data_IF_547260166542
#
_entry.id   IF_547260166542
#
_cell.length_a   1.000
_cell.length_b   1.000
_cell.length_c   1.000
_cell.angle_alpha   90.00
_cell.angle_beta   90.00
_cell.angle_gamma   90.00
#
_symmetry.space_group_name_H-M   'P 1'
#
loop_
_entity.id
_entity.type
_entity.pdbx_description
1 polymer ?
#
# COMPACT_ATOMS: atom_id res chain seq x y z
N UNK A 1 10.24 -10.12 16.77
CA UNK A 1 11.79 -10.32 15.69
C UNK A 1 12.60 -9.39 14.31
N UNK A 2 13.24 -9.94 13.63
CA UNK A 2 13.90 -9.11 12.39
C UNK A 2 12.82 -9.77 11.80
N UNK A 3 12.23 -8.38 10.99
CA UNK A 3 12.05 -8.61 9.77
C UNK A 3 12.21 -9.61 8.73
N UNK A 4 11.60 -10.32 7.99
CA UNK A 4 12.29 -11.22 7.08
C UNK A 4 11.72 -10.78 5.60
N UNK A 5 10.25 -11.11 5.87
CA UNK A 5 9.56 -10.80 4.80
C UNK A 5 8.07 -9.88 5.01
N UNK A 6 7.60 -8.98 4.12
CA UNK A 6 6.13 -8.40 4.52
C UNK A 6 5.39 -8.47 2.66
N UNK A 7 4.00 -9.28 2.92
CA UNK A 7 3.73 -9.24 1.56
C UNK A 7 2.28 -8.63 1.54
N UNK A 8 1.57 -7.47 1.06
CA UNK A 8 -0.13 -7.17 1.00
C UNK A 8 -0.45 -7.54 -0.85
N UNK A 9 -1.33 -8.30 -0.67
CA UNK A 9 -2.16 -8.59 -1.70
C UNK A 9 -3.68 -7.67 -1.35
N UNK A 10 -3.89 -6.53 -2.12
CA UNK A 10 -5.01 -6.16 -2.17
C UNK A 10 -5.46 -5.52 -3.79
N UNK A 11 -6.70 -6.60 -3.60
CA UNK A 11 -6.92 -6.59 -5.64
C UNK A 11 -8.84 -6.50 -4.96
N UNK A 12 -9.34 -6.37 -3.60
CA UNK A 12 -10.66 -6.12 -3.68
C UNK A 12 -11.11 -4.89 -3.70
N UNK A 13 -10.75 -3.68 -4.94
CA UNK A 13 -10.68 -2.64 -4.53
C UNK A 13 -12.00 -2.51 -6.40
N UNK A 14 -12.39 -3.53 -6.54
CA UNK A 14 -12.89 -3.29 -8.23
C UNK A 14 -13.99 -2.32 -8.31
N UNK A 15 -13.53 -1.60 -9.50
CA UNK A 15 -14.01 -0.51 -10.18
C UNK A 15 -14.24 -1.07 -11.09
N UNK A 16 -15.73 0.04 -11.47
CA UNK A 16 -16.51 -0.51 -13.22
C UNK A 16 -15.88 0.99 -13.86
N UNK A 17 -15.86 0.90 -14.99
CA UNK A 17 -15.98 1.87 -16.05
C UNK A 17 -16.66 3.11 -15.55
N UNK A 18 -17.54 3.00 -14.97
CA UNK A 18 -19.05 4.09 -14.62
C UNK A 18 -18.06 5.25 -13.21
N UNK A 19 -17.05 4.40 -12.68
CA UNK A 19 -16.23 4.90 -11.35
C UNK A 19 -15.28 5.83 -11.97
N UNK A 20 -14.33 5.71 -13.23
CA UNK A 20 -13.59 6.47 -13.68
C UNK A 20 -14.16 7.64 -14.51
N UNK A 21 -15.46 7.20 -14.89
CA UNK A 21 -15.90 8.26 -16.03
C UNK A 21 -16.88 9.57 -14.82
N UNK A 22 -17.20 9.38 -13.72
CA UNK A 22 -18.04 10.12 -12.72
C UNK A 22 -16.90 11.55 -12.38
N UNK A 23 -16.03 12.17 -12.93
CA UNK A 23 -15.33 13.04 -12.71
C UNK A 23 -14.46 13.80 -14.05
N UNK A 24 -14.27 14.65 -14.11
CA UNK A 24 -13.02 15.25 -15.29
C UNK A 24 -11.59 14.90 -14.90
N UNK A 25 -11.45 15.00 -13.64
CA UNK A 25 -10.13 14.97 -13.07
C UNK A 25 -9.28 13.15 -12.61
N UNK A 26 -10.03 12.57 -12.52
CA UNK A 26 -10.45 11.17 -12.09
C UNK A 26 -9.59 10.28 -12.76
N UNK A 27 -8.51 9.58 -12.27
CA UNK A 27 -7.88 8.40 -13.40
C UNK A 27 -7.08 9.13 -15.06
N UNK A 28 -6.79 10.67 -14.41
CA UNK A 28 -5.77 11.51 -15.10
C UNK A 28 -4.50 11.50 -14.45
N UNK A 29 -3.50 11.77 -15.45
CA UNK A 29 -2.04 12.24 -14.74
C UNK A 29 -2.38 13.75 -14.03
N UNK A 30 -2.71 14.21 -15.12
CA UNK A 30 -3.26 16.09 -14.41
C UNK A 30 -4.17 16.62 -13.01
N UNK A 31 -5.21 15.85 -13.02
CA UNK A 31 -6.00 15.71 -12.32
C UNK A 31 -5.83 14.96 -10.78
N UNK A 32 -5.21 13.33 -11.19
CA UNK A 32 -4.71 12.91 -10.04
C UNK A 32 -3.39 12.65 -9.74
N UNK A 33 -2.26 12.76 -10.79
CA UNK A 33 -0.80 12.49 -10.67
C UNK A 33 -0.81 10.86 -10.29
N UNK A 34 -1.72 10.06 -10.86
CA UNK A 34 -1.83 8.64 -11.12
C UNK A 34 -2.97 8.01 -10.38
N UNK A 35 -3.28 6.63 -10.37
CA UNK A 35 -4.50 5.79 -10.31
C UNK A 35 -4.57 4.89 -9.36
N UNK A 36 -4.49 3.56 -9.16
CA UNK A 36 -5.44 2.77 -7.93
C UNK A 36 -4.33 3.15 -6.74
N UNK A 37 -2.94 3.72 -6.61
CA UNK A 37 -1.53 3.59 -5.63
C UNK A 37 -2.02 5.19 -5.23
N UNK A 38 -2.29 6.28 -5.77
CA UNK A 38 -2.80 6.94 -4.74
C UNK A 38 -4.09 7.82 -4.56
N UNK A 39 -5.41 6.59 -5.45
CA UNK A 39 -6.57 6.96 -4.96
C UNK A 39 -6.53 5.82 -3.81
N UNK A 40 -7.37 4.60 -4.28
CA UNK A 40 -7.56 3.76 -3.55
C UNK A 40 -6.59 3.30 -2.60
N UNK A 41 -4.86 2.57 -2.67
CA UNK A 41 -4.09 2.48 -1.89
C UNK A 41 -3.33 3.06 -0.43
N UNK A 42 -3.60 4.54 -0.57
CA UNK A 42 -2.63 5.40 -0.02
C UNK A 42 -2.62 4.86 1.06
N UNK A 43 -3.85 4.92 1.69
CA UNK A 43 -3.99 4.73 3.30
C UNK A 43 -3.18 3.13 3.60
N UNK A 44 -3.53 1.92 2.98
CA UNK A 44 -2.59 0.83 3.01
C UNK A 44 -0.96 1.26 2.39
N UNK A 45 -0.72 2.56 1.76
CA UNK A 45 0.90 2.43 1.64
C UNK A 45 0.98 3.25 2.70
N UNK A 46 -0.03 3.88 3.66
CA UNK A 46 0.82 4.60 4.71
C UNK A 46 0.44 3.32 6.01
N UNK A 47 -0.24 2.50 6.05
CA UNK A 47 -0.43 1.70 7.40
C UNK A 47 0.82 0.79 6.95
N UNK A 48 1.43 0.42 5.62
CA UNK A 48 2.28 -0.33 5.32
C UNK A 48 3.99 0.24 5.56
N UNK A 49 4.03 1.39 5.32
CA UNK A 49 5.33 1.92 6.14
C UNK A 49 5.46 2.73 7.37
N UNK A 50 4.09 2.64 7.76
CA UNK A 50 3.83 2.70 9.02
C UNK A 50 4.35 1.45 10.18
N UNK A 51 3.99 0.45 9.50
CA UNK A 51 4.15 -0.89 10.44
C UNK A 51 5.33 -1.59 10.15
N UNK A 52 6.12 -1.16 8.80
CA UNK A 52 7.39 -1.90 8.57
C UNK A 52 8.16 -1.08 8.17
N UNK A 53 8.45 0.27 8.24
CA UNK A 53 9.28 0.93 7.82
C UNK A 53 9.18 1.54 6.94
N UNK A 54 10.20 2.68 5.97
CA UNK A 54 9.98 2.25 4.80
C UNK A 54 11.32 1.44 3.81
N UNK A 55 11.15 0.77 2.35
CA UNK A 55 11.70 0.12 2.03
C UNK A 55 13.08 0.79 1.63
N UNK A 56 13.90 0.49 1.27
CA UNK A 56 15.31 0.78 0.45
C UNK A 56 15.24 1.00 -0.97
N UNK A 57 14.73 0.11 -1.18
CA UNK A 57 14.74 -0.16 -2.65
C UNK A 57 13.30 -0.81 -3.12
N UNK A 58 13.02 -0.03 -4.44
CA UNK A 58 11.97 -0.39 -4.94
C UNK A 58 11.78 -0.97 -6.75
N UNK A 59 11.17 -1.99 -6.94
CA UNK A 59 11.31 -2.57 -8.18
C UNK A 59 9.46 -2.88 -8.47
N UNK A 60 8.86 -2.13 -9.79
CA UNK A 60 7.62 -2.58 -9.67
C UNK A 60 7.32 -2.73 -11.06
N UNK A 61 6.34 -3.07 -11.85
CA UNK A 61 5.65 -3.52 -13.13
C UNK A 61 4.10 -3.03 -12.58
N UNK A 62 3.78 -1.50 -13.63
CA UNK A 62 2.41 -1.27 -13.56
C UNK A 62 1.65 -1.28 -14.86
N UNK A 63 0.39 -1.55 -14.86
CA UNK A 63 -0.48 -1.51 -15.88
C UNK A 63 -0.98 -0.46 -15.98
N UNK A 64 -0.70 0.63 -16.98
CA UNK A 64 -1.41 2.06 -17.24
C UNK A 64 -2.89 1.59 -18.45
N UNK A 65 -4.03 2.21 -17.71
CA UNK A 65 -5.35 1.72 -18.37
C UNK A 65 -5.37 0.18 -18.94
N UNK A 66 -4.88 -1.02 -18.29
CA UNK A 66 -4.55 -2.09 -18.09
C UNK A 66 -6.31 -2.64 -18.41
N UNK A 67 -7.16 -2.08 -17.70
CA UNK A 67 -8.71 -2.87 -17.36
C UNK A 67 -9.42 -2.21 -18.25
N UNK A 68 -9.70 -0.30 -17.69
CA UNK A 68 -10.21 0.73 -17.77
C UNK A 68 -9.94 1.56 -18.70
N UNK A 69 -10.67 2.19 -19.40
CA UNK A 69 -10.23 3.77 -20.51
C UNK A 69 -9.82 4.67 -19.84
N UNK A 70 -8.38 4.28 -19.40
CA UNK A 70 -7.66 5.47 -18.14
C UNK A 70 -6.03 5.68 -18.84
N UNK A 71 -5.52 6.70 -18.39
CA UNK A 71 -4.33 7.24 -18.51
C UNK A 71 -3.28 6.71 -17.60
N UNK A 72 -4.02 6.42 -16.25
CA UNK A 72 -2.86 6.12 -15.12
C UNK A 72 -3.13 4.68 -14.43
N UNK A 73 -2.28 3.98 -13.59
CA UNK A 73 -2.09 2.30 -13.68
C UNK A 73 -3.21 1.96 -12.49
N UNK A 74 -4.30 1.22 -13.22
CA UNK A 74 -5.19 0.30 -12.41
C UNK A 74 -4.84 -1.58 -12.09
N UNK A 75 -3.50 -1.09 -11.90
CA UNK A 75 -2.87 -2.46 -11.78
C UNK A 75 -1.48 -2.64 -11.32
N UNK A 76 -0.65 -2.99 -10.13
CA UNK A 76 0.45 -2.50 -9.71
C UNK A 76 0.89 -4.20 -8.88
N UNK A 77 2.40 -4.48 -9.38
CA UNK A 77 2.97 -5.34 -8.90
C UNK A 77 4.65 -4.84 -8.45
N UNK A 78 4.47 -5.19 -7.25
CA UNK A 78 5.95 -4.17 -6.61
C UNK A 78 6.71 -5.19 -5.57
N UNK A 79 8.05 -5.13 -6.12
CA UNK A 79 8.94 -6.02 -4.96
C UNK A 79 9.60 -4.81 -4.11
N UNK A 80 9.84 -4.80 -3.26
CA UNK A 80 10.58 -4.19 -1.94
C UNK A 80 11.67 -4.85 -1.75
N UNK A 81 12.56 -4.02 -0.86
CA UNK A 81 14.13 -4.15 -0.11
C UNK A 81 14.10 -3.37 0.76
N UNK A 82 14.31 -3.87 2.05
CA UNK A 82 14.73 -3.31 3.03
C UNK A 82 15.91 -3.07 3.58
N UNK A 83 16.39 -2.28 4.47
CA UNK A 83 17.98 -2.50 4.35
C UNK A 83 18.69 -3.35 5.48
N UNK A 84 17.48 -4.13 6.35
CA UNK A 84 18.25 -5.07 7.15
C UNK A 84 18.21 -6.37 5.87
N UNK A 85 17.95 -6.33 4.62
CA UNK A 85 17.71 -7.50 4.02
C UNK A 85 16.41 -8.33 3.66
N UNK A 86 15.46 -7.79 4.38
CA UNK A 86 14.07 -8.31 4.26
C UNK A 86 13.59 -8.27 3.10
N UNK A 87 12.85 -8.68 2.48
CA UNK A 87 11.58 -8.51 1.19
C UNK A 87 11.09 -8.00 1.18
N UNK A 88 9.64 -7.14 0.50
CA UNK A 88 8.86 -7.84 0.27
C UNK A 88 8.08 -7.53 -0.95
N UNK A 89 6.74 -7.81 -0.98
CA UNK A 89 5.75 -7.63 -1.84
C UNK A 89 4.47 -6.62 -2.32
N UNK A 90 3.79 -5.61 -3.21
CA UNK A 90 2.49 -4.83 -2.67
C UNK A 90 1.94 -5.37 -4.25
N UNK A 91 0.84 -5.71 -3.97
CA UNK A 91 0.25 -6.40 -5.21
C UNK A 91 -1.11 -5.34 -5.06
N UNK A 92 -1.43 -5.01 -6.18
CA UNK A 92 -3.07 -4.42 -6.39
C UNK A 92 -3.65 -4.04 -7.69
N UNK A 93 -4.67 -3.63 -7.52
CA UNK A 93 -5.55 -3.58 -8.83
C UNK A 93 -7.18 -3.54 -8.48
N UNK A 94 -7.46 -2.83 -9.60
CA UNK A 94 -9.32 -2.16 -9.49
C UNK A 94 -9.95 -3.19 -10.78
N UNK A 95 -9.32 -4.36 -11.49
CA UNK A 95 -9.97 -4.73 -12.55
C UNK A 95 -10.16 -5.94 -11.74
N UNK A 96 -9.85 -6.64 -10.25
CA UNK A 96 -9.84 -7.79 -10.55
C UNK A 96 -10.90 -8.39 -9.91
N UNK A 97 -11.81 -9.19 -9.96
CA UNK A 97 -13.02 -9.26 -8.63
C UNK A 97 -13.36 -11.32 -9.12
N UNK A 98 -13.76 -12.16 -7.80
CA UNK A 98 -13.60 -11.78 -6.64
C UNK A 98 -11.74 -11.13 -6.41
N UNK A 99 -11.44 -10.40 -5.60
CA UNK A 99 -10.25 -9.54 -5.44
C UNK A 99 -10.11 -10.83 -4.24
N UNK A 100 -8.94 -9.97 -3.46
CA UNK A 100 -7.93 -10.64 -2.17
C UNK A 100 -7.22 -9.26 -1.50
N UNK A 101 -7.77 -9.45 -0.54
CA UNK A 101 -7.49 -8.60 0.84
C UNK A 101 -6.00 -9.30 1.70
N UNK A 102 -4.76 -9.57 1.59
CA UNK A 102 -4.02 -10.46 2.59
C UNK A 102 -2.92 -9.89 2.90
N UNK A 103 -2.80 -9.65 4.12
CA UNK A 103 -1.97 -8.82 4.65
C UNK A 103 -0.88 -9.72 5.74
N UNK A 104 0.13 -10.04 5.21
CA UNK A 104 1.03 -11.00 5.84
C UNK A 104 2.43 -10.86 6.00
N UNK A 105 2.85 -10.75 6.89
CA UNK A 105 4.46 -10.23 8.03
C UNK A 105 5.02 -11.68 8.74
N UNK A 106 5.98 -11.73 8.32
CA UNK A 106 7.16 -12.53 8.39
C UNK A 106 8.69 -12.48 9.14
N UNK A 107 8.73 -12.46 10.16
CA UNK A 107 9.74 -12.35 11.22
C UNK A 107 10.30 -13.74 11.72
N UNK A 108 12.12 -13.71 12.43
CA UNK A 108 12.32 -14.19 13.00
C UNK A 108 11.63 -15.03 14.41
N UNK A 109 11.10 -14.61 14.68
CA UNK A 109 9.95 -14.82 16.13
C UNK A 109 8.25 -15.30 15.55
N UNK A 110 7.90 -15.49 14.06
CA UNK A 110 6.97 -15.48 13.72
C UNK A 110 6.06 -15.13 12.76
N UNK A 111 4.93 -15.44 12.79
CA UNK A 111 4.32 -14.72 11.36
C UNK A 111 2.87 -14.26 11.80
N UNK A 112 2.75 -12.97 11.43
CA UNK A 112 1.58 -12.17 11.62
C UNK A 112 0.89 -12.17 10.06
N UNK A 113 -0.64 -12.70 9.84
CA UNK A 113 -1.57 -12.56 9.27
C UNK A 113 -2.94 -12.12 9.51
N UNK A 114 -3.40 -11.21 8.74
CA UNK A 114 -4.25 -10.61 8.61
C UNK A 114 -5.07 -10.90 7.12
N UNK A 115 -6.43 -11.30 7.36
CA UNK A 115 -7.36 -12.26 5.81
C UNK A 115 -8.35 -12.42 6.54
N UNK A 116 -9.59 -12.16 5.54
CA UNK A 116 -10.76 -12.17 6.17
C UNK A 116 -11.64 -11.42 7.16
N UNK A 117 -11.25 -10.80 7.51
CA UNK A 117 -10.64 -9.94 8.62
C UNK A 117 -10.47 -10.62 10.34
N UNK A 118 -9.79 -11.92 9.59
CA UNK A 118 -8.89 -12.32 10.94
C UNK A 118 -7.47 -12.00 10.89
N UNK A 119 -7.03 -11.80 12.48
CA UNK A 119 -5.98 -11.17 12.68
C UNK A 119 -5.21 -12.62 13.49
N UNK A 120 -4.26 -13.34 12.70
CA UNK A 120 -3.65 -14.75 12.94
C UNK A 120 -2.22 -14.51 13.82
N UNK A 121 -1.77 -14.40 14.96
CA UNK A 121 -0.21 -14.58 15.07
C UNK A 121 -0.18 -15.93 15.64
N UNK A 122 1.02 -16.16 14.29
CA UNK A 122 1.91 -17.39 14.62
C UNK A 122 3.13 -17.22 15.43
N UNK A 123 3.48 -17.65 16.42
CA UNK A 123 4.73 -16.96 17.39
C UNK A 123 5.66 -18.62 17.18
N UNK A 124 7.54 -18.48 17.43
CA UNK A 124 7.99 -19.70 17.26
C UNK A 124 8.37 -19.34 18.44
N UNK A 125 8.53 -20.95 18.91
CA UNK A 125 9.39 -20.81 20.43
C UNK A 125 10.74 -20.52 20.64
N UNK A 126 11.36 -20.40 19.43
CA UNK A 126 12.91 -20.55 19.33
C UNK A 126 12.74 -19.31 17.99
N UNK A 127 13.21 -18.58 18.17
CA UNK A 127 14.01 -17.36 16.85
C UNK A 127 14.43 -18.61 15.85
N UNK A 128 14.06 -18.14 14.56
CA UNK A 128 14.20 -19.04 13.31
C UNK A 128 15.48 -19.28 12.90
N UNK A 129 16.52 -18.33 13.39
CA UNK A 129 17.64 -18.15 13.00
C UNK A 129 18.58 -18.36 13.46
N UNK A 130 18.53 -18.48 15.37
CA UNK A 130 18.70 -19.21 16.29
C UNK A 130 18.57 -20.64 15.89
N UNK A 131 17.37 -21.04 15.76
CA UNK A 131 17.22 -22.38 15.60
C UNK A 131 17.66 -23.26 14.41
N UNK A 132 17.94 -22.54 13.25
CA UNK A 132 18.67 -22.71 11.87
C UNK A 132 20.13 -23.50 12.11
N UNK A 133 20.43 -22.46 13.79
CA UNK A 133 21.97 -22.47 13.66
C UNK A 133 22.07 -23.78 14.84
N UNK A 134 20.56 -24.14 15.82
CA UNK A 134 21.25 -24.89 17.02
C UNK A 134 20.63 -26.08 16.65
N UNK A 135 19.53 -26.34 15.41
CA UNK A 135 19.15 -28.05 15.50
C UNK A 135 19.78 -28.88 14.88
N UNK A 136 19.74 -29.61 15.40
CA UNK A 136 20.76 -31.35 14.91
C UNK A 136 19.83 -31.83 13.56
N UNK A 137 18.52 -31.40 13.76
CA UNK A 137 17.21 -31.74 12.67
C UNK A 137 17.33 -31.33 11.33
N UNK A 138 17.75 -32.02 10.60
CA UNK A 138 17.70 -30.78 9.13
C UNK A 138 16.22 -30.16 8.90
N UNK A 139 15.63 -30.89 9.25
CA UNK A 139 13.84 -30.94 8.51
C UNK A 139 13.24 -30.40 10.03
N UNK A 140 13.83 -30.01 10.49
CA UNK A 140 12.49 -29.85 11.80
C UNK A 140 12.82 -28.42 12.16
N UNK A 141 11.46 -27.96 12.43
CA UNK A 141 10.95 -26.41 12.68
C UNK A 141 11.00 -26.10 14.26
N UNK A 142 11.26 -25.02 14.69
CA UNK A 142 10.56 -25.12 15.84
C UNK A 142 9.18 -24.93 16.12
N UNK A 143 8.82 -25.32 17.57
CA UNK A 143 7.28 -25.75 18.10
C UNK A 143 7.07 -24.15 17.91
N UNK A 144 5.56 -24.30 17.59
CA UNK A 144 4.97 -22.66 17.35
C UNK A 144 3.55 -22.70 17.92
N UNK A 145 3.26 -21.33 18.72
CA UNK A 145 1.94 -21.36 19.17
C UNK A 145 1.10 -20.29 18.40
N UNK A 146 -0.19 -20.78 17.61
CA UNK A 146 -1.17 -19.98 17.22
C UNK A 146 -2.29 -19.43 17.96
N UNK A 147 -2.75 -18.05 17.68
CA UNK A 147 -3.56 -16.88 18.32
C UNK A 147 -3.91 -16.35 17.44
N UNK A 148 -5.45 -16.24 17.12
CA UNK A 148 -6.27 -14.96 16.75
C UNK A 148 -6.59 -14.16 18.10
N UNK A 149 -5.97 -12.90 17.15
CA UNK A 149 -5.90 -11.96 17.91
C UNK A 149 -7.03 -10.97 17.54
N UNK A 150 -8.18 -10.42 19.05
CA UNK A 150 -9.26 -9.46 18.44
C UNK A 150 -9.01 -8.51 17.67
N UNK A 151 -9.26 -8.08 16.62
CA UNK A 151 -9.26 -6.52 16.43
C UNK A 151 -10.32 -6.04 17.02
N UNK A 152 -9.86 -5.15 17.55
CA UNK A 152 -11.16 -3.86 18.38
C UNK A 152 -11.33 -2.70 17.21
N UNK A 153 -12.89 -3.01 16.94
CA UNK A 153 -13.59 -2.13 16.41
C UNK A 153 -13.23 -0.78 17.04
N UNK A 154 -12.69 0.31 15.72
CA UNK A 154 -12.32 2.00 16.56
C UNK A 154 -13.91 3.00 15.84
N UNK A 155 -14.51 3.21 17.19
CA UNK A 155 -15.72 4.03 16.56
C UNK A 155 -15.56 5.52 16.71
N UNK A 156 -16.08 5.79 15.54
CA UNK A 156 -15.34 7.30 15.30
C UNK A 156 -13.87 7.87 14.96
N UNK A 157 -13.09 6.93 14.41
CA UNK A 157 -11.73 7.10 14.69
C UNK A 157 -11.87 9.29 13.59
N UNK A 158 -12.06 9.17 12.72
CA UNK A 158 -12.32 10.51 12.20
C UNK A 158 -12.34 11.82 13.44
N UNK A 159 -13.65 11.61 14.42
CA UNK A 159 -13.44 11.85 15.70
C UNK A 159 -12.45 12.28 16.32
N UNK A 160 -12.04 11.24 16.49
CA UNK A 160 -10.66 11.36 17.73
C UNK A 160 -9.52 12.12 16.99
N UNK A 161 -9.38 11.87 15.56
CA UNK A 161 -8.23 12.34 15.07
C UNK A 161 -8.52 14.09 15.10
N UNK A 162 -9.42 14.34 14.60
CA UNK A 162 -9.96 15.86 15.00
C UNK A 162 -10.11 16.03 16.45
N UNK A 163 -10.30 15.57 17.58
CA UNK A 163 -10.25 15.95 18.86
C UNK A 163 -8.74 16.36 18.91
N UNK A 164 -7.60 15.32 18.90
CA UNK A 164 -6.42 15.34 18.40
C UNK A 164 -5.80 16.75 18.18
N UNK A 165 -6.25 16.94 17.49
CA UNK A 165 -5.61 18.07 16.40
C UNK A 165 -6.11 19.31 17.22
N UNK A 166 -7.51 19.22 17.54
CA UNK A 166 -7.57 20.36 18.43
C UNK A 166 -7.27 20.47 19.80
N UNK A 167 -7.03 19.70 20.48
CA UNK A 167 -5.94 19.89 21.68
C UNK A 167 -4.33 19.50 21.41
N UNK A 168 -4.26 19.42 19.97
CA UNK A 168 -2.60 19.76 19.96
C UNK A 168 -2.50 21.22 20.07
N UNK A 169 -3.92 22.25 19.40
CA UNK A 169 -3.46 23.21 19.26
C UNK A 169 -4.14 24.24 21.23
N UNK A 170 -4.54 23.72 21.49
CA UNK A 170 -5.31 24.33 22.61
C UNK A 170 -3.99 23.77 23.80
N UNK A 171 -4.08 22.36 23.90
CA UNK A 171 -3.09 21.83 24.88
C UNK A 171 -1.56 21.69 25.04
N UNK A 172 -1.28 21.84 23.87
CA UNK A 172 0.02 20.92 23.16
C UNK A 172 0.57 19.52 22.98
N UNK A 173 -0.88 18.88 23.49
CA UNK A 173 -0.84 17.41 23.01
C UNK A 173 -0.10 16.90 21.58
N UNK A 174 0.69 15.81 21.58
CA UNK A 174 1.47 15.26 20.38
C UNK A 174 0.65 14.85 19.22
N UNK A 175 0.51 15.44 18.00
CA UNK A 175 -0.48 14.64 16.73
C UNK A 175 -0.28 13.28 16.68
N UNK A 176 -1.06 12.90 16.46
CA UNK A 176 -1.28 11.34 15.86
C UNK A 176 -0.93 11.00 14.67
N UNK A 177 -1.25 11.76 13.78
CA UNK A 177 -1.06 12.16 12.12
C UNK A 177 -0.65 13.28 12.42
N UNK A 178 0.81 13.57 12.28
CA UNK A 178 1.60 14.68 11.50
C UNK A 178 1.40 14.97 10.34
N UNK A 179 1.39 16.07 9.77
CA UNK A 179 1.50 15.72 8.02
C UNK A 179 2.59 15.20 7.31
N UNK A 180 3.89 15.47 7.88
CA UNK A 180 5.13 14.76 7.60
C UNK A 180 5.24 13.22 7.81
N UNK A 181 4.43 12.49 8.42
CA UNK A 181 4.11 11.11 8.19
C UNK A 181 3.50 10.69 6.85
N UNK A 182 2.77 11.47 6.52
CA UNK A 182 2.08 11.26 4.96
C UNK A 182 2.96 11.10 4.16
N UNK A 183 4.03 12.17 4.31
CA UNK A 183 5.08 11.82 2.97
C UNK A 183 5.37 10.84 2.13
N UNK A 184 5.90 9.53 3.21
CA UNK A 184 6.15 8.21 3.59
C UNK A 184 4.95 7.70 2.31
N UNK A 185 4.16 7.17 2.51
CA UNK A 185 2.84 6.87 1.94
C UNK A 185 2.28 7.44 0.23
N UNK A 186 3.06 8.94 0.53
CA UNK A 186 3.12 9.13 -0.89
C UNK A 186 4.66 9.09 -2.47
N UNK A 187 5.61 9.11 -1.32
CA UNK A 187 6.48 8.77 -1.87
C UNK A 187 6.57 7.00 -2.15
N UNK A 188 6.05 6.18 -1.52
CA UNK A 188 5.66 5.09 -1.88
C UNK A 188 5.01 4.49 -3.11
N UNK A 189 3.77 5.40 -3.45
CA UNK A 189 3.14 5.24 -4.53
C UNK A 189 3.93 5.73 -5.64
N UNK A 190 4.25 6.92 -5.22
CA UNK A 190 5.20 7.96 -6.65
C UNK A 190 6.44 6.98 -7.07
N UNK A 191 7.20 6.42 -6.13
CA UNK A 191 8.41 5.36 -6.45
C UNK A 191 8.02 4.55 -7.26
N UNK A 192 6.70 4.18 -6.64
CA UNK A 192 6.13 2.52 -7.33
C UNK A 192 5.41 2.82 -8.65
N UNK A 193 5.13 3.70 -8.74
CA UNK A 193 4.75 4.01 -10.56
C UNK A 193 5.94 4.51 -11.38
N UNK A 194 7.01 5.44 -10.68
CA UNK A 194 7.99 5.38 -11.49
C UNK A 194 8.84 4.65 -12.03
N UNK A 195 8.88 3.28 -10.95
CA UNK A 195 9.77 2.52 -11.21
C UNK A 195 9.44 1.73 -12.61
N UNK A 196 8.30 1.14 -12.38
CA UNK A 196 7.36 0.40 -13.06
C UNK A 196 7.43 1.32 -14.94
N UNK A 197 7.27 2.55 -15.03
CA UNK A 197 6.98 3.67 -16.05
C UNK A 197 8.77 3.59 -16.99
N UNK A 198 9.60 3.49 -15.73
CA UNK A 198 10.84 3.75 -16.34
C UNK A 198 11.90 2.13 -16.68
N UNK A 199 10.52 1.22 -15.99
CA UNK A 199 11.35 -0.14 -15.68
C UNK A 199 12.95 -0.40 -14.90
N UNK A 200 13.30 0.17 -14.36
CA UNK A 200 14.07 0.03 -13.39
C UNK A 200 13.94 0.05 -11.83
N UNK A 201 15.20 -0.48 -11.24
CA UNK A 201 15.00 -0.44 -9.62
C UNK A 201 15.64 0.87 -9.15
N UNK A 202 14.38 1.61 -8.11
CA UNK A 202 14.54 2.82 -7.60
C UNK A 202 15.13 2.35 -6.11
N UNK A 203 16.31 3.38 -5.88
CA UNK A 203 16.98 3.85 -4.08
C UNK A 203 15.73 4.58 -3.75
N UNK A 204 15.46 5.10 -2.14
CA UNK A 204 14.78 5.39 -1.81
C UNK A 204 15.73 5.85 -0.71
N UNK A 205 15.76 7.36 -0.15
CA UNK A 205 14.31 8.40 -0.86
C UNK A 205 14.55 8.73 -2.31
N UNK A 206 13.49 8.49 -3.25
CA UNK A 206 13.73 8.98 -4.61
C UNK A 206 14.17 10.69 -4.88
N UNK A 207 14.40 10.40 -5.72
CA UNK A 207 14.52 12.11 -6.45
C UNK A 207 13.14 12.55 -6.89
N UNK A 208 12.72 13.33 -6.21
CA UNK A 208 11.62 14.20 -6.28
C UNK A 208 11.20 14.89 -7.28
N UNK A 209 12.59 15.16 -8.17
CA UNK A 209 13.00 16.09 -9.48
C UNK A 209 12.97 15.50 -10.76
N UNK A 210 13.04 14.37 -10.50
CA UNK A 210 12.84 13.10 -11.46
C UNK A 210 11.66 12.75 -12.05
N UNK A 211 11.12 12.13 -10.39
CA UNK A 211 9.34 11.98 -10.55
C UNK A 211 8.55 13.48 -11.18
N UNK A 212 8.91 14.18 -11.10
CA UNK A 212 7.84 16.16 -11.21
C UNK A 212 8.44 15.80 -12.78
N UNK A 213 9.60 15.60 -13.17
CA UNK A 213 9.80 15.99 -14.85
C UNK A 213 9.00 14.85 -15.22
N UNK A 214 9.07 13.77 -14.84
CA UNK A 214 8.26 12.42 -15.37
C UNK A 214 7.04 12.97 -15.66
N UNK A 215 6.20 13.25 -14.69
CA UNK A 215 5.13 13.56 -14.35
C UNK A 215 4.64 14.46 -15.19
N UNK A 216 5.53 15.77 -15.10
CA UNK A 216 5.04 16.65 -16.04
C UNK A 216 4.97 16.26 -17.50
N UNK A 217 5.78 15.51 -18.02
CA UNK A 217 6.26 15.07 -18.95
C UNK A 217 4.73 14.15 -19.77
N UNK A 218 4.67 13.33 -18.78
CA UNK A 218 3.15 12.33 -19.02
C UNK A 218 1.87 13.32 -19.50
N UNK A 219 2.00 14.48 -18.60
CA UNK A 219 0.47 15.18 -18.45
C UNK A 219 0.83 15.99 -19.65
N UNK A 220 2.06 16.37 -20.27
CA UNK A 220 2.18 17.27 -21.50
C UNK A 220 2.04 16.16 -22.96
N UNK A 221 2.16 15.50 -22.50
CA UNK A 221 1.90 14.51 -24.09
C UNK A 221 0.58 13.61 -23.62
N UNK A 222 -0.06 14.43 -22.67
CA UNK A 222 -1.20 12.99 -22.51
C UNK A 222 -2.46 13.10 -24.33
N UNK A 223 -2.53 11.87 -24.38
CA UNK A 223 -3.28 12.21 -25.28
C UNK A 223 -5.05 11.72 -25.14
N UNK A 224 -5.00 11.37 -24.04
CA UNK A 224 -6.13 10.87 -23.31
C UNK A 224 -7.60 11.32 -23.24
N UNK A 225 -8.37 11.09 -23.90
CA UNK A 225 -10.04 11.99 -24.07
C UNK A 225 -10.89 12.04 -23.11
N UNK A 226 -10.83 11.99 -21.77
CA UNK A 226 -11.74 11.67 -20.67
C UNK A 226 -13.36 11.94 -21.21
N UNK A 227 -13.73 10.66 -21.08
CA UNK A 227 -14.78 10.59 -21.20
C UNK A 227 -15.98 11.13 -19.87
N UNK A 228 -16.48 12.10 -19.22
CA UNK A 228 -17.30 12.26 -18.44
C UNK A 228 -18.67 12.06 -18.58
N UNK A 229 -19.41 11.19 -17.74
CA UNK A 229 -21.28 10.95 -17.07
C UNK A 229 -21.82 11.42 -16.06
N UNK A 230 -22.66 12.02 -16.09
CA UNK A 230 -22.94 12.77 -14.79
C UNK A 230 -23.28 11.45 -14.17
N UNK A 231 -23.07 11.34 -13.23
CA UNK A 231 -23.36 9.50 -12.60
C UNK A 231 -24.31 10.26 -11.43
N UNK A 232 -25.51 9.88 -10.72
CA UNK A 232 -26.07 10.35 -9.16
C UNK A 232 -25.26 9.19 -8.43
N UNK A 233 -25.65 10.57 -7.27
CA UNK A 233 -25.11 9.98 -5.65
C UNK A 233 -25.53 8.78 -5.63
N UNK A 234 -26.46 8.40 -5.83
CA UNK A 234 -27.43 6.58 -5.74
C UNK A 234 -25.94 5.41 -6.53
N UNK A 235 -25.27 6.04 -7.41
CA UNK A 235 -24.53 4.98 -8.12
C UNK A 235 -23.18 4.44 -7.51
N UNK A 236 -23.05 5.66 -5.74
CA UNK A 236 -22.00 5.45 -5.27
C UNK A 236 -22.17 4.56 -3.77
N UNK A 237 -23.70 4.12 -3.97
CA UNK A 237 -24.18 4.08 -2.48
C UNK A 237 -23.92 2.42 -2.42
N UNK A 238 -23.66 1.81 -3.16
CA UNK A 238 -23.59 0.15 -2.97
C UNK A 238 -22.35 -0.44 -2.90
N UNK A 239 -21.34 -0.01 -1.49
CA UNK A 239 -19.99 -0.61 -1.18
C UNK A 239 -20.32 -0.74 0.32
#
# INVERSE_FOLDING_TARGET
GDLIRVIWIMTDWFRAEAYYQSGGWRATWKGEGGGVLLNQCLHQLDALQWITGMPSKIRSHVGIGKYHDIEVEDDVTCYMEYANGASGAFITSTGETPGSNRFEIAGTKGRVLLENDKLVLTRNEVASDEWSKTSKIGFQQPETTVEEIPIPGVDNAHAMLMTNFVNAILDGEDLIAPGESGIGSVELANVMVYSGLINETIDLPMDSAAWETKLNDLIANSTHEKKVVEVSNEDFTAS
#
